data_IF_142268019097
#
_entry.id   IF_142268019097
#
_cell.length_a   1.000
_cell.length_b   1.000
_cell.length_c   1.000
_cell.angle_alpha   90.00
_cell.angle_beta   90.00
_cell.angle_gamma   90.00
#
_symmetry.space_group_name_H-M   'P 1'
#
loop_
_entity.id
_entity.type
_entity.pdbx_description
1 polymer ?
#
# COMPACT_ATOMS: atom_id res chain seq x y z
N UNK A 1 -13.71 5.19 -29.33
CA UNK A 1 -14.88 4.75 -28.79
C UNK A 1 -13.91 4.58 -26.82
N UNK A 2 -14.49 4.86 -25.89
CA UNK A 2 -14.05 5.09 -24.50
C UNK A 2 -14.27 3.76 -24.04
N UNK A 3 -14.09 2.46 -24.10
CA UNK A 3 -14.36 1.03 -23.78
C UNK A 3 -14.89 1.34 -22.35
N UNK A 4 -16.12 1.54 -22.23
CA UNK A 4 -16.76 1.72 -20.16
C UNK A 4 -16.39 1.21 -19.52
N UNK A 5 -14.99 -0.44 -19.57
CA UNK A 5 -14.40 -0.62 -18.48
C UNK A 5 -13.41 -0.08 -17.72
N UNK A 6 -12.46 1.07 -18.83
CA UNK A 6 -11.38 1.72 -18.62
C UNK A 6 -12.04 2.98 -18.29
N UNK A 7 -13.38 3.92 -18.85
CA UNK A 7 -13.93 4.76 -17.72
C UNK A 7 -14.46 4.35 -15.76
N UNK A 8 -14.87 3.13 -15.79
CA UNK A 8 -15.07 2.68 -14.58
C UNK A 8 -13.99 2.61 -13.84
N UNK A 9 -12.74 1.97 -14.56
CA UNK A 9 -11.30 1.74 -13.95
C UNK A 9 -11.15 2.93 -13.08
N UNK A 10 -10.34 3.92 -14.17
CA UNK A 10 -10.04 5.22 -13.98
C UNK A 10 -11.16 6.24 -12.59
N UNK A 11 -12.33 5.80 -12.71
CA UNK A 11 -12.73 6.45 -11.76
C UNK A 11 -12.89 5.29 -9.91
N UNK A 12 -12.68 4.07 -10.14
CA UNK A 12 -12.18 3.47 -8.63
C UNK A 12 -10.90 3.72 -8.10
N UNK A 13 -9.85 4.12 -9.20
CA UNK A 13 -8.77 4.00 -9.21
C UNK A 13 -8.30 5.80 -8.04
N UNK A 14 -9.44 6.63 -8.84
CA UNK A 14 -9.88 7.49 -7.80
C UNK A 14 -10.35 8.08 -6.75
N UNK A 15 -11.24 6.79 -6.89
CA UNK A 15 -11.86 6.58 -5.34
C UNK A 15 -10.84 5.92 -4.13
N UNK A 16 -9.83 5.25 -4.79
CA UNK A 16 -9.40 4.48 -3.97
C UNK A 16 -7.42 5.86 -3.59
N UNK A 17 -7.62 6.50 -4.20
CA UNK A 17 -6.56 6.98 -3.94
C UNK A 17 -6.86 8.62 -3.03
N UNK A 18 -8.56 8.95 -2.88
CA UNK A 18 -8.74 9.57 -1.83
C UNK A 18 -8.70 9.11 -0.50
N UNK A 19 -8.92 7.59 -0.85
CA UNK A 19 -8.68 6.60 0.62
C UNK A 19 -7.04 6.33 0.78
N UNK A 20 -6.42 6.23 -0.08
CA UNK A 20 -5.10 6.40 0.26
C UNK A 20 -4.65 7.51 0.46
N UNK A 21 -4.82 8.50 0.00
CA UNK A 21 -4.40 9.57 0.77
C UNK A 21 -4.83 10.36 2.06
N UNK A 22 -6.03 9.86 2.07
CA UNK A 22 -6.63 10.39 3.51
C UNK A 22 -6.23 9.44 4.71
N UNK A 23 -6.24 8.14 4.84
CA UNK A 23 -6.22 7.04 5.53
C UNK A 23 -5.30 7.48 5.85
N UNK A 24 -4.39 6.87 4.72
CA UNK A 24 -2.58 6.30 5.23
C UNK A 24 -2.47 7.02 5.70
N UNK A 25 -1.97 8.67 5.22
CA UNK A 25 -0.64 9.68 6.25
C UNK A 25 -1.35 9.33 7.15
N UNK A 26 -2.87 9.59 7.89
CA UNK A 26 -3.38 9.22 9.26
C UNK A 26 -3.08 8.47 9.71
N UNK A 27 -2.79 6.73 9.30
CA UNK A 27 -2.30 6.18 10.09
C UNK A 27 -0.95 6.21 10.36
N UNK A 28 -0.17 6.42 9.32
CA UNK A 28 1.26 6.78 9.53
C UNK A 28 1.56 7.71 10.68
N UNK A 29 0.94 8.91 10.78
CA UNK A 29 0.99 9.61 11.88
C UNK A 29 0.31 9.27 13.33
N UNK A 30 -0.32 8.13 12.99
CA UNK A 30 -0.73 7.37 14.45
C UNK A 30 0.31 6.40 14.77
N UNK A 31 0.94 6.16 13.88
CA UNK A 31 2.16 5.06 14.47
C UNK A 31 3.05 5.47 14.81
N UNK A 32 3.95 6.57 14.51
CA UNK A 32 4.96 7.66 14.73
C UNK A 32 5.04 7.65 15.55
N UNK A 33 3.47 8.33 16.28
CA UNK A 33 3.18 9.48 17.57
C UNK A 33 2.53 8.66 18.62
N UNK A 34 1.64 7.52 18.30
CA UNK A 34 1.41 6.80 19.49
C UNK A 34 1.56 5.21 19.51
N UNK A 35 2.93 5.09 18.96
CA UNK A 35 2.85 3.77 19.38
C UNK A 35 3.67 3.63 20.72
N UNK A 36 2.98 2.69 21.41
CA UNK A 36 3.94 2.63 23.05
C UNK A 36 4.86 1.45 22.94
N UNK A 37 5.86 1.96 23.80
CA UNK A 37 7.38 1.80 24.10
C UNK A 37 7.66 -0.01 23.37
N UNK A 38 6.49 -1.03 24.04
CA UNK A 38 6.92 -2.45 23.87
C UNK A 38 6.45 -3.16 22.34
N UNK A 39 5.43 -1.77 21.44
CA UNK A 39 5.13 -2.04 20.47
C UNK A 39 6.20 -1.48 19.28
N UNK A 40 6.93 -0.99 20.21
CA UNK A 40 8.00 0.22 18.52
C UNK A 40 8.61 -0.65 17.61
N UNK A 41 9.42 -1.69 18.30
CA UNK A 41 9.77 -2.25 16.69
C UNK A 41 9.31 -2.91 16.03
N UNK A 42 8.24 -3.57 16.28
CA UNK A 42 6.77 -3.85 15.31
C UNK A 42 6.39 -2.75 14.79
N UNK A 43 6.00 -1.83 15.24
CA UNK A 43 5.94 -0.55 14.60
C UNK A 43 6.51 -0.06 13.60
N UNK A 44 8.05 -0.45 13.86
CA UNK A 44 8.71 0.13 12.40
C UNK A 44 8.57 -1.12 11.19
N UNK A 45 8.48 -1.99 11.31
CA UNK A 45 7.68 -2.87 10.52
C UNK A 45 6.95 -2.41 10.01
N UNK A 46 5.67 -2.09 10.52
CA UNK A 46 3.98 -1.81 9.87
C UNK A 46 4.76 -0.55 9.01
N UNK A 47 5.15 0.73 9.58
CA UNK A 47 5.63 1.69 8.82
C UNK A 47 6.42 1.39 8.00
N UNK A 48 7.17 0.85 7.70
CA UNK A 48 8.19 0.49 6.05
C UNK A 48 7.19 -0.10 5.59
N UNK A 49 6.36 -1.24 5.34
CA UNK A 49 4.73 -1.63 4.94
C UNK A 49 4.14 -0.57 4.38
N UNK A 50 3.63 0.45 5.34
CA UNK A 50 2.59 1.26 4.96
C UNK A 50 3.58 2.47 3.98
N UNK A 51 5.10 2.97 3.99
CA UNK A 51 5.67 3.39 3.41
C UNK A 51 5.58 3.27 2.02
N UNK A 52 6.35 1.86 1.72
CA UNK A 52 6.10 1.36 0.40
C UNK A 52 4.98 1.40 -0.67
N UNK A 53 3.76 0.59 0.43
CA UNK A 53 2.49 0.84 -0.17
C UNK A 53 1.76 2.10 -0.36
N UNK A 54 2.05 2.99 0.51
CA UNK A 54 1.50 4.53 -0.32
C UNK A 54 2.50 4.95 -1.51
N UNK A 55 3.71 4.94 -1.75
CA UNK A 55 4.51 5.33 -2.60
C UNK A 55 3.99 4.43 -3.73
N UNK A 56 3.37 3.03 -3.60
CA UNK A 56 3.20 2.68 -4.47
C UNK A 56 1.94 3.06 -5.18
N UNK A 57 0.77 3.01 -4.51
CA UNK A 57 -0.65 3.86 -4.52
C UNK A 57 -0.63 5.23 -4.93
N UNK A 58 0.71 6.12 -4.84
CA UNK A 58 0.21 7.07 -5.43
C UNK A 58 0.78 7.14 -6.99
N UNK A 59 1.80 6.39 -6.89
CA UNK A 59 2.25 6.12 -8.20
C UNK A 59 1.30 5.49 -9.46
N UNK A 60 0.72 4.62 -8.70
CA UNK A 60 -1.02 3.52 -9.13
C UNK A 60 -1.63 4.66 -9.36
N UNK A 61 -1.90 5.93 -8.86
CA UNK A 61 -3.19 7.08 -8.76
C UNK A 61 -2.59 8.15 -10.07
N UNK A 62 -1.48 8.27 -9.60
CA UNK A 62 -0.92 9.54 -10.91
C UNK A 62 -0.81 8.76 -12.20
N UNK A 63 -0.79 7.56 -12.43
CA UNK A 63 -0.42 6.59 -13.27
C UNK A 63 -1.80 6.56 -14.41
N UNK A 64 -2.44 6.16 -13.56
CA UNK A 64 -3.51 4.83 -13.81
C UNK A 64 -2.90 3.86 -15.10
N UNK A 65 -2.43 3.15 -14.96
CA UNK A 65 -1.65 2.18 -15.58
C UNK A 65 -3.14 0.69 -16.04
N UNK A 66 -3.20 0.94 -17.52
CA UNK A 66 -4.76 0.31 -17.63
C UNK A 66 -4.20 -0.99 -18.72
N UNK A 67 -4.22 -2.28 -18.37
CA UNK A 67 -3.53 -3.00 -19.40
C UNK A 67 -4.24 -3.51 -20.86
N UNK A 68 -3.81 -3.53 -21.74
CA UNK A 68 -4.10 -3.81 -23.42
C UNK A 68 -4.22 -4.94 -23.67
N UNK A 69 -4.58 -6.25 -22.92
CA UNK A 69 -4.41 -7.44 -23.50
C UNK A 69 -5.76 -7.60 -24.96
N UNK A 70 -5.16 -8.28 -25.80
CA UNK A 70 -4.30 -9.50 -25.79
C UNK A 70 -2.68 -9.03 -25.67
N UNK A 71 -2.74 -7.55 -26.21
CA UNK A 71 -0.99 -6.82 -26.39
C UNK A 71 -0.83 -6.52 -24.81
N UNK A 72 0.28 -7.09 -25.01
CA UNK A 72 1.28 -7.06 -23.28
C UNK A 72 2.10 -5.55 -23.12
N UNK A 73 1.08 -4.94 -23.25
CA UNK A 73 0.88 -3.42 -23.25
C UNK A 73 -0.03 -2.68 -22.32
N UNK A 74 0.74 -1.72 -21.52
CA UNK A 74 0.08 -0.77 -20.94
C UNK A 74 -0.07 0.72 -21.16
N UNK A 75 -1.06 1.20 -21.11
CA UNK A 75 -1.58 2.52 -21.76
C UNK A 75 -1.45 3.26 -19.92
N UNK A 76 -0.54 4.37 -20.18
CA UNK A 76 -1.56 5.74 -18.87
C UNK A 76 -2.01 6.40 -19.14
N UNK A 77 -3.25 6.54 -18.26
CA UNK A 77 -4.61 7.57 -18.58
C UNK A 77 -4.28 8.35 -17.10
N UNK A 78 -3.26 8.32 -16.81
CA UNK A 78 -3.24 9.25 -15.14
C UNK A 78 -2.50 10.53 -15.55
N UNK A 79 -2.70 11.32 -14.34
CA UNK A 79 -2.32 12.88 -14.75
C UNK A 79 -0.56 12.78 -15.50
N UNK A 80 -0.01 11.86 -15.00
CA UNK A 80 1.73 12.22 -15.20
C UNK A 80 1.83 11.98 -16.81
N UNK A 81 0.27 11.04 -17.77
CA UNK A 81 1.00 10.71 -18.94
C UNK A 81 0.95 11.72 -19.61
N UNK A 82 0.56 13.04 -19.46
CA UNK A 82 0.28 14.09 -20.11
C UNK A 82 1.84 15.13 -19.94
N UNK A 83 2.68 14.57 -18.85
CA UNK A 83 4.10 15.16 -18.58
C UNK A 83 5.16 14.01 -19.60
N UNK A 84 5.08 13.08 -19.64
CA UNK A 84 5.71 11.70 -19.97
C UNK A 84 5.20 11.06 -21.23
N UNK A 85 6.24 11.86 -22.49
CA UNK A 85 6.08 11.75 -24.22
C UNK A 85 6.88 10.60 -23.85
N UNK A 86 7.86 10.30 -23.91
CA UNK A 86 9.35 9.43 -23.88
C UNK A 86 8.54 7.76 -23.29
N UNK A 87 8.53 7.07 -24.06
CA UNK A 87 8.35 5.43 -24.19
C UNK A 87 9.17 5.11 -22.36
N UNK A 88 10.53 5.08 -22.69
CA UNK A 88 11.29 4.94 -22.05
C UNK A 88 10.82 5.37 -20.45
N UNK A 89 10.54 6.68 -20.44
CA UNK A 89 9.99 7.14 -18.71
C UNK A 89 8.80 6.93 -18.54
N UNK A 90 7.67 5.98 -19.75
CA UNK A 90 6.77 5.33 -19.66
C UNK A 90 7.04 3.79 -18.79
N UNK A 91 8.25 3.09 -18.68
CA UNK A 91 8.71 2.31 -18.31
C UNK A 91 8.91 2.54 -17.57
N UNK A 92 9.94 3.02 -17.13
CA UNK A 92 10.55 3.52 -15.73
C UNK A 92 9.86 3.97 -14.57
N UNK A 93 8.69 4.39 -14.93
CA UNK A 93 7.32 4.70 -14.17
C UNK A 93 6.86 3.60 -13.91
N UNK A 94 6.32 2.74 -14.51
CA UNK A 94 5.49 1.23 -13.92
C UNK A 94 6.57 0.60 -13.47
N UNK A 95 8.14 0.54 -13.85
CA UNK A 95 9.05 -0.15 -12.95
C UNK A 95 8.95 0.12 -11.94
N UNK A 96 8.86 1.44 -11.42
CA UNK A 96 8.93 1.61 -10.08
C UNK A 96 7.88 1.62 -9.19
N UNK A 97 6.44 1.42 -9.92
CA UNK A 97 5.26 0.62 -9.24
C UNK A 97 5.30 -0.52 -8.76
N UNK A 98 5.99 -1.32 -9.90
CA UNK A 98 6.40 -2.83 -9.37
C UNK A 98 7.36 -3.04 -8.57
N UNK A 99 8.22 -1.93 -8.15
CA UNK A 99 9.34 -1.94 -7.18
C UNK A 99 9.19 -1.80 -5.81
N UNK A 100 7.53 -0.98 -5.85
CA UNK A 100 7.15 -1.20 -4.34
C UNK A 100 6.34 -2.05 -3.82
N UNK A 101 5.73 -2.82 -4.52
CA UNK A 101 4.95 -3.92 -4.42
C UNK A 101 5.70 -4.77 -4.26
N UNK A 102 7.21 -4.95 -4.87
CA UNK A 102 7.99 -6.37 -4.30
C UNK A 102 9.06 -5.64 -2.94
N UNK A 103 9.17 -4.63 -2.56
CA UNK A 103 9.62 -4.01 -1.61
C UNK A 103 8.58 -3.85 -0.14
N UNK A 104 7.55 -3.45 -0.49
CA UNK A 104 6.46 -4.23 0.43
C UNK A 104 6.30 -5.72 0.65
N UNK A 105 6.09 -6.44 -0.21
CA UNK A 105 6.45 -8.12 0.06
C UNK A 105 7.12 -8.36 1.34
N UNK A 106 9.03 -7.64 0.88
CA UNK A 106 9.81 -7.46 1.37
C UNK A 106 9.83 -7.05 2.99
N UNK A 107 9.53 -6.33 3.22
CA UNK A 107 8.42 -5.60 4.33
C UNK A 107 7.85 -6.70 5.55
N UNK A 108 6.60 -7.06 4.41
CA UNK A 108 5.73 -8.07 5.20
C UNK A 108 6.68 -9.36 5.73
N UNK A 109 7.66 -9.72 4.84
CA UNK A 109 8.68 -10.90 5.32
C UNK A 109 9.74 -10.43 6.45
N UNK A 110 10.06 -9.84 6.42
CA UNK A 110 11.11 -9.19 7.50
C UNK A 110 10.11 -8.90 8.48
N UNK A 111 9.34 -8.78 8.88
CA UNK A 111 7.91 -8.83 9.67
C UNK A 111 8.12 -9.88 10.71
N UNK A 112 7.96 -10.56 10.02
CA UNK A 112 8.26 -12.40 10.48
C UNK A 112 9.04 -12.63 11.09
N UNK A 113 10.00 -12.72 10.16
CA UNK A 113 11.17 -13.63 10.41
C UNK A 113 11.75 -12.38 11.54
N UNK A 114 12.09 -11.20 11.94
CA UNK A 114 12.37 -10.41 13.22
C UNK A 114 11.43 -10.67 14.20
N UNK A 115 10.27 -11.03 14.25
CA UNK A 115 9.14 -11.18 15.17
C UNK A 115 9.29 -12.85 15.82
N UNK A 116 9.55 -13.66 14.82
CA UNK A 116 10.10 -14.89 15.47
C UNK A 116 11.73 -15.48 15.90
N UNK A 117 12.14 -14.23 15.49
CA UNK A 117 14.04 -13.85 16.08
C UNK A 117 13.35 -13.23 17.46
N UNK A 118 13.13 -12.58 17.71
CA UNK A 118 12.92 -11.92 18.82
C UNK A 118 11.95 -12.85 20.18
N UNK A 119 10.87 -13.61 19.59
CA UNK A 119 10.52 -14.47 20.54
C UNK A 119 11.18 -15.72 20.60
N UNK A 120 12.15 -16.85 19.66
CA UNK A 120 13.15 -17.60 19.99
C UNK A 120 14.79 -17.43 20.40
N UNK A 121 14.81 -15.87 20.21
CA UNK A 121 16.36 -15.21 20.39
C UNK A 121 16.56 -14.45 21.74
N UNK A 122 16.02 -14.69 22.55
CA UNK A 122 15.75 -13.48 23.54
C UNK A 122 17.24 -13.11 24.06
N UNK A 123 18.27 -14.40 24.35
CA UNK A 123 19.18 -13.86 24.64
C UNK A 123 20.28 -13.26 23.47
N UNK A 124 19.96 -13.50 21.97
CA UNK A 124 20.70 -12.79 20.93
C UNK A 124 20.76 -11.64 20.87
N UNK A 125 19.41 -11.37 21.11
CA UNK A 125 19.21 -9.98 21.15
C UNK A 125 19.51 -9.22 21.99
N UNK A 126 20.18 -9.11 22.94
CA UNK A 126 20.93 -8.35 23.92
C UNK A 126 22.60 -8.63 23.16
N UNK A 127 22.84 -9.74 22.33
CA UNK A 127 24.46 -9.26 22.08
C UNK A 127 24.12 -8.52 20.52
N UNK A 128 23.39 -8.85 19.68
CA UNK A 128 23.25 -8.32 18.11
C UNK A 128 22.59 -6.45 18.44
N UNK A 129 23.82 -5.75 17.86
CA UNK A 129 23.35 -4.71 17.62
C UNK A 129 22.19 -4.32 17.07
N UNK A 130 21.32 -3.61 17.01
CA UNK A 130 20.05 -2.88 16.20
C UNK A 130 20.56 -2.71 14.73
N UNK A 131 21.43 -2.13 14.55
CA UNK A 131 21.94 -1.57 13.54
C UNK A 131 22.20 -2.57 12.24
N UNK A 132 22.66 -3.56 13.01
CA UNK A 132 22.88 -4.82 12.03
C UNK A 132 21.46 -5.60 11.50
N UNK A 133 20.52 -5.25 12.17
CA UNK A 133 19.11 -5.75 11.59
C UNK A 133 18.62 -4.71 10.82
N UNK A 134 18.68 -3.34 10.64
CA UNK A 134 18.72 -2.40 9.28
C UNK A 134 19.50 -2.83 8.33
N UNK A 135 20.78 -2.67 8.39
CA UNK A 135 21.48 -3.03 7.57
C UNK A 135 21.01 -4.67 6.55
N UNK A 136 20.99 -5.77 7.43
CA UNK A 136 20.23 -6.88 6.54
C UNK A 136 19.05 -6.32 6.14
N UNK A 137 17.69 -5.82 6.32
CA UNK A 137 17.13 -5.15 5.79
C UNK A 137 16.86 -4.47 4.33
N UNK A 138 17.91 -3.34 4.43
CA UNK A 138 18.32 -2.72 3.52
C UNK A 138 19.18 -3.27 2.37
N UNK A 139 20.25 -4.23 2.75
CA UNK A 139 20.70 -5.00 1.66
C UNK A 139 19.31 -6.02 0.70
N UNK A 140 18.82 -6.43 2.00
CA UNK A 140 17.92 -7.63 1.30
C UNK A 140 16.71 -6.69 0.11
N UNK A 141 16.22 -5.64 0.73
CA UNK A 141 15.44 -4.39 -0.33
C UNK A 141 16.52 -4.04 -1.74
N UNK A 142 17.33 -3.46 -1.53
CA UNK A 142 18.72 -3.60 -2.38
C UNK A 142 18.77 -4.68 -3.37
N UNK A 143 19.21 -5.88 -2.81
CA UNK A 143 19.50 -6.65 -3.74
C UNK A 143 18.63 -7.45 -4.46
N UNK A 144 17.03 -7.59 -3.86
CA UNK A 144 15.69 -7.80 -4.93
C UNK A 144 15.35 -7.29 -5.08
N UNK A 145 15.39 -5.87 -5.18
CA UNK A 145 14.85 -4.64 -5.82
C UNK A 145 16.12 -5.06 -7.47
N UNK A 146 17.17 -4.80 -7.42
CA UNK A 146 18.52 -4.62 -8.35
C UNK A 146 18.03 -6.24 -9.15
N UNK A 147 17.58 -7.18 -8.77
CA UNK A 147 17.29 -8.45 -9.74
C UNK A 147 16.19 -8.26 -10.24
N UNK A 148 15.15 -7.51 -9.55
CA UNK A 148 13.91 -7.64 -10.07
C UNK A 148 14.17 -6.62 -11.38
N UNK A 149 14.49 -5.91 -11.25
CA UNK A 149 14.62 -4.20 -12.48
C UNK A 149 15.28 -4.58 -13.59
N UNK A 150 16.65 -5.47 -12.81
CA UNK A 150 17.42 -6.90 -14.34
C UNK A 150 16.51 -7.04 -14.97
N UNK A 151 16.01 -8.09 -14.03
CA UNK A 151 14.42 -8.84 -15.31
C UNK A 151 13.50 -8.22 -16.09
N UNK A 152 12.70 -7.21 -15.72
CA UNK A 152 12.25 -6.55 -15.99
C UNK A 152 12.62 -5.38 -17.38
N UNK A 153 13.92 -4.95 -16.84
CA UNK A 153 14.78 -4.15 -17.96
C UNK A 153 14.60 -4.98 -19.29
N UNK A 154 15.37 -6.36 -18.98
CA UNK A 154 15.21 -7.13 -20.51
C UNK A 154 14.09 -7.88 -21.07
N UNK A 155 13.47 -7.37 -20.36
CA UNK A 155 11.42 -7.33 -20.98
C UNK A 155 10.76 -6.64 -21.95
N UNK A 156 11.54 -5.50 -21.99
CA UNK A 156 10.60 -4.24 -22.48
C UNK A 156 11.29 -4.06 -24.00
N UNK A 157 10.11 -3.66 -24.95
CA UNK A 157 10.23 -3.57 -26.41
C UNK A 157 9.18 -2.41 -26.68
N UNK A 158 9.50 -2.39 -27.71
CA UNK A 158 8.86 -0.58 -28.35
C UNK A 158 7.42 -0.88 -28.86
N UNK A 159 6.83 0.07 -29.17
CA UNK A 159 5.44 -0.26 -29.70
C UNK A 159 5.57 -0.31 -31.17
N UNK A 160 7.26 0.16 -31.59
CA UNK A 160 7.20 0.09 -32.94
C UNK A 160 7.88 -1.37 -33.71
N UNK A 161 8.64 -2.12 -32.38
CA UNK A 161 8.94 -3.38 -32.82
C UNK A 161 8.01 -4.53 -32.21
N UNK A 162 6.31 -4.18 -31.87
CA UNK A 162 5.19 -4.88 -31.73
C UNK A 162 4.40 -5.46 -32.69
N UNK A 163 4.88 -6.49 -33.29
CA UNK A 163 4.70 -7.02 -34.80
C UNK A 163 3.19 -6.97 -34.66
N UNK A 164 2.13 -6.62 -33.59
CA UNK A 164 0.42 -6.94 -33.69
C UNK A 164 0.37 -5.29 -33.38
N UNK A 165 0.88 -4.58 -34.24
CA UNK A 165 0.34 -3.05 -33.93
C UNK A 165 -0.76 -2.65 -34.53
N UNK A 166 -1.94 -3.28 -35.48
CA UNK A 166 -3.31 -3.42 -35.98
C UNK A 166 -4.07 -3.57 -35.08
N UNK A 167 -3.79 -4.18 -33.36
CA UNK A 167 -5.03 -4.44 -32.92
C UNK A 167 -4.66 -3.08 -31.58
N UNK A 168 -3.33 -2.13 -31.63
CA UNK A 168 -3.67 -0.81 -30.81
C UNK A 168 -4.64 0.04 -31.73
N UNK A 169 -5.98 0.50 -31.37
CA UNK A 169 -6.15 2.09 -31.79
C UNK A 169 -5.73 3.43 -31.75
N UNK A 170 -5.08 3.19 -30.26
CA UNK A 170 -4.47 4.61 -29.99
C UNK A 170 -3.25 4.10 -29.09
N UNK A 171 -2.12 4.42 -29.97
CA UNK A 171 -0.51 4.26 -29.54
C UNK A 171 -0.37 5.94 -28.40
N UNK A 172 -0.80 6.50 -28.79
CA UNK A 172 -0.92 7.24 -27.25
C UNK A 172 -0.24 7.06 -26.48
N UNK A 173 0.43 7.06 -25.13
CA UNK A 173 0.62 6.60 -23.69
C UNK A 173 0.77 5.38 -23.47
N UNK A 174 1.28 4.79 -24.46
CA UNK A 174 1.81 3.00 -24.29
C UNK A 174 2.59 2.90 -24.15
N UNK A 175 3.25 1.75 -23.99
CA UNK A 175 4.12 1.19 -23.95
C UNK A 175 4.39 -0.30 -23.92
N UNK A 176 4.90 -1.61 -23.97
CA UNK A 176 4.54 -2.80 -24.63
C UNK A 176 5.93 -3.63 -23.93
N UNK A 177 6.03 -5.10 -23.51
CA UNK A 177 6.43 -6.03 -23.05
C UNK A 177 6.63 -6.86 -23.89
N UNK A 178 7.92 -7.64 -24.19
CA UNK A 178 8.17 -8.97 -25.24
C UNK A 178 6.91 -10.01 -25.01
N UNK A 179 6.56 -10.06 -26.31
CA UNK A 179 5.06 -11.52 -26.46
C UNK A 179 5.64 -12.42 -26.09
N UNK A 180 6.57 -12.59 -26.46
CA UNK A 180 7.17 -14.05 -26.52
C UNK A 180 8.68 -13.90 -26.07
N UNK A 181 9.22 -15.48 -25.83
CA UNK A 181 10.91 -15.06 -25.82
C UNK A 181 10.99 -15.73 -24.48
N UNK A 182 12.37 -15.80 -23.87
CA UNK A 182 12.95 -16.75 -23.09
C UNK A 182 13.06 -16.01 -21.86
N UNK A 183 13.31 -14.60 -21.65
CA UNK A 183 12.89 -13.50 -20.74
C UNK A 183 11.38 -13.63 -20.14
N UNK A 184 10.84 -13.57 -21.25
CA UNK A 184 9.14 -13.67 -20.70
C UNK A 184 9.21 -15.04 -19.55
N UNK A 185 9.48 -16.12 -20.22
CA UNK A 185 9.24 -16.94 -19.26
C UNK A 185 9.89 -17.28 -18.10
N UNK A 186 11.25 -16.66 -18.40
CA UNK A 186 12.17 -16.67 -17.11
C UNK A 186 11.29 -15.71 -15.98
N UNK A 187 11.10 -14.37 -16.32
CA UNK A 187 10.26 -13.15 -15.88
C UNK A 187 8.83 -14.47 -14.55
N UNK A 188 8.68 -14.10 -15.53
CA UNK A 188 6.80 -14.69 -14.94
C UNK A 188 7.25 -15.92 -14.35
N UNK A 189 8.40 -17.16 -14.87
CA UNK A 189 8.20 -18.25 -13.55
C UNK A 189 9.15 -17.77 -12.57
N UNK A 190 9.96 -17.38 -12.64
CA UNK A 190 10.76 -16.44 -11.07
C UNK A 190 9.58 -15.73 -10.34
N UNK A 191 8.21 -14.84 -11.32
CA UNK A 191 7.45 -14.41 -10.16
C UNK A 191 6.75 -15.60 -9.72
N UNK A 192 6.05 -16.53 -10.17
CA UNK A 192 5.43 -17.32 -9.63
C UNK A 192 6.03 -18.17 -8.47
N UNK A 193 7.63 -18.61 -9.14
CA UNK A 193 8.18 -19.11 -7.64
C UNK A 193 8.21 -18.43 -6.52
N UNK A 194 8.78 -16.91 -6.47
CA UNK A 194 9.20 -16.21 -5.69
C UNK A 194 7.75 -15.55 -4.98
N UNK A 195 6.71 -15.92 -5.29
CA UNK A 195 4.86 -16.13 -4.71
C UNK A 195 5.08 -17.17 -4.10
N UNK A 196 5.18 -18.24 -4.51
CA UNK A 196 4.94 -19.34 -3.73
C UNK A 196 5.70 -19.57 -2.77
N UNK A 197 6.98 -19.97 -2.73
CA UNK A 197 8.32 -19.28 -1.77
C UNK A 197 7.99 -18.06 -0.80
N UNK A 198 7.46 -16.61 -0.92
CA UNK A 198 7.08 -16.11 0.00
C UNK A 198 5.50 -16.36 0.84
N UNK A 199 4.68 -17.12 0.20
CA UNK A 199 3.75 -17.62 1.00
C UNK A 199 4.18 -18.79 1.60
N UNK A 200 4.95 -19.70 1.70
CA UNK A 200 5.25 -20.45 2.44
C UNK A 200 6.38 -20.05 3.49
N UNK A 201 7.35 -19.61 2.83
CA UNK A 201 8.27 -18.67 3.98
C UNK A 201 7.34 -18.23 4.83
N UNK A 202 6.11 -17.31 4.79
CA UNK A 202 5.25 -16.35 5.51
C UNK A 202 4.79 -17.58 6.49
N UNK A 203 4.00 -18.38 5.64
CA UNK A 203 3.26 -19.87 6.57
C UNK A 203 4.43 -20.62 7.70
N UNK A 204 6.05 -20.82 6.90
CA UNK A 204 6.85 -21.14 8.41
C UNK A 204 6.97 -20.35 8.79
N UNK A 205 7.44 -18.64 8.94
CA UNK A 205 7.61 -18.22 10.36
C UNK A 205 6.61 -18.02 11.10
N UNK A 206 5.30 -18.19 10.60
CA UNK A 206 3.99 -17.59 11.82
C UNK A 206 3.76 -18.70 12.36
N UNK A 207 3.89 -20.21 11.74
CA UNK A 207 3.83 -21.59 12.50
C UNK A 207 5.15 -21.72 13.37
N UNK A 208 6.24 -21.36 13.18
CA UNK A 208 7.40 -21.44 13.98
C UNK A 208 7.35 -20.47 15.21
N UNK A 209 6.83 -18.85 14.46
CA UNK A 209 6.03 -18.18 15.61
C UNK A 209 5.47 -18.91 16.68
N UNK A 210 4.41 -19.23 16.86
CA UNK A 210 3.12 -20.40 17.13
C UNK A 210 3.70 -20.90 17.85
N UNK A 211 4.94 -22.19 17.51
CA UNK A 211 5.40 -23.34 18.00
C UNK A 211 5.75 -22.21 19.28
N UNK A 212 6.84 -21.77 18.99
CA UNK A 212 8.02 -21.14 20.02
C UNK A 212 7.13 -20.02 21.11
N UNK A 213 6.11 -19.68 20.69
CA UNK A 213 5.07 -18.67 21.69
C UNK A 213 4.83 -20.20 22.33
N UNK A 214 4.15 -20.97 22.01
CA UNK A 214 3.79 -22.33 23.24
C UNK A 214 4.45 -22.55 24.11
N UNK A 215 5.83 -23.13 23.64
CA UNK A 215 6.60 -23.50 24.34
C UNK A 215 7.34 -22.48 25.78
N UNK A 216 7.04 -21.18 25.16
CA UNK A 216 7.36 -20.10 26.69
C UNK A 216 5.87 -19.52 27.50
N UNK A 217 4.73 -20.45 27.05
CA UNK A 217 3.96 -19.96 27.53
C UNK A 217 3.91 -20.46 29.66
N UNK A 218 4.59 -21.17 30.57
CA UNK A 218 4.83 -21.52 31.41
C UNK A 218 5.76 -20.20 31.88
N UNK A 219 6.76 -20.01 30.95
CA UNK A 219 8.24 -18.89 31.46
C UNK A 219 7.08 -17.50 31.57
N UNK A 220 6.24 -17.06 31.12
CA UNK A 220 6.01 -15.54 30.88
C UNK A 220 5.31 -15.39 31.95
N UNK A 221 4.79 -13.86 32.30
CA UNK A 221 3.69 -14.08 33.04
C UNK A 221 2.88 -13.14 32.36
N UNK A 222 1.45 -13.72 32.89
CA UNK A 222 0.02 -13.91 32.01
C UNK A 222 -0.32 -12.69 31.33
N UNK A 223 0.17 -11.34 31.83
CA UNK A 223 0.12 -10.17 31.55
C UNK A 223 1.14 -10.25 30.16
N UNK A 224 2.03 -10.47 30.21
CA UNK A 224 3.12 -10.37 28.98
C UNK A 224 2.63 -11.17 27.95
N UNK A 225 2.34 -12.60 28.24
CA UNK A 225 1.72 -13.82 27.76
C UNK A 225 0.66 -13.24 26.88
N UNK A 226 -0.59 -12.77 27.29
CA UNK A 226 -1.86 -12.38 27.12
C UNK A 226 -1.53 -10.81 25.72
N UNK A 227 -0.79 -10.36 26.35
CA UNK A 227 -0.09 -9.15 25.50
C UNK A 227 0.01 -9.38 24.03
N UNK A 228 1.24 -10.74 24.08
CA UNK A 228 2.36 -10.83 22.94
C UNK A 228 1.08 -11.61 22.20
N UNK A 229 0.12 -12.25 22.65
CA UNK A 229 -0.62 -13.76 21.69
C UNK A 229 -1.76 -12.30 20.96
N UNK A 230 -2.60 -11.52 21.57
CA UNK A 230 -2.30 -10.54 21.05
C UNK A 230 -2.12 -9.70 19.75
N UNK A 231 -0.85 -9.18 19.86
CA UNK A 231 0.05 -9.02 18.64
C UNK A 231 -0.01 -9.65 17.77
N UNK A 232 0.65 -11.24 18.19
CA UNK A 232 0.73 -11.75 17.49
C UNK A 232 -0.91 -12.11 16.13
N UNK A 233 -2.04 -12.34 16.62
CA UNK A 233 -3.33 -12.40 16.34
C UNK A 233 -3.41 -11.38 14.95
N UNK A 234 -2.83 -10.01 16.08
CA UNK A 234 -3.47 -8.84 15.36
C UNK A 234 -2.38 -8.95 13.89
N UNK A 235 -1.25 -9.35 14.23
CA UNK A 235 -0.12 -9.09 12.88
C UNK A 235 -0.83 -10.61 11.65
N UNK A 236 -0.83 -11.42 12.21
CA UNK A 236 -1.70 -12.54 11.34
C UNK A 236 -3.21 -12.19 10.86
N UNK A 237 -3.58 -11.24 11.03
CA UNK A 237 -4.63 -10.44 10.63
C UNK A 237 -4.40 -9.77 9.48
N UNK A 238 -3.30 -9.08 9.81
CA UNK A 238 -3.44 -7.61 8.96
C UNK A 238 -2.39 -8.57 7.65
N UNK A 239 -1.72 -9.54 8.18
CA UNK A 239 -0.99 -9.85 6.68
C UNK A 239 -1.86 -10.74 5.97
N UNK A 240 -3.33 -11.60 6.35
CA UNK A 240 -4.22 -11.84 5.34
C UNK A 240 -4.48 -10.88 4.13
N UNK A 241 -4.52 -9.65 4.91
CA UNK A 241 -4.79 -8.77 3.59
C UNK A 241 -4.02 -8.72 2.47
N UNK A 242 -2.91 -8.09 2.53
CA UNK A 242 -2.10 -8.29 1.36
C UNK A 242 -2.20 -9.71 0.77
N UNK A 243 -1.87 -10.58 1.19
CA UNK A 243 -2.32 -12.17 0.76
C UNK A 243 -3.01 -12.54 -0.41
N UNK A 244 -4.66 -11.82 0.77
CA UNK A 244 -5.54 -12.32 -0.09
C UNK A 244 -6.22 -10.82 -1.70
N UNK A 245 -5.38 -9.72 -1.12
CA UNK A 245 -6.24 -8.41 -1.83
C UNK A 245 -5.00 -8.02 -2.97
N UNK A 246 -3.51 -8.17 -2.52
CA UNK A 246 -2.71 -7.84 -3.24
C UNK A 246 -1.54 -9.12 -4.00
N UNK A 247 -1.32 -9.64 -3.07
CA UNK A 247 -0.73 -11.02 -4.07
C UNK A 247 -1.39 -11.93 -4.75
N UNK A 248 -2.69 -12.47 -4.30
CA UNK A 248 -3.52 -13.18 -5.11
C UNK A 248 -3.48 -13.05 -6.19
N UNK A 249 -4.57 -11.50 -6.12
CA UNK A 249 -4.52 -10.58 -7.13
C UNK A 249 -3.38 -10.61 -8.28
N UNK A 250 -2.02 -10.14 -7.76
CA UNK A 250 -0.87 -10.17 -8.65
C UNK A 250 -0.33 -11.04 -9.18
N UNK A 251 -1.25 -12.35 -8.85
CA UNK A 251 -1.10 -13.74 -9.18
C UNK A 251 -1.81 -14.00 -10.57
N UNK A 252 -3.03 -13.88 -10.30
CA UNK A 252 -4.17 -13.75 -11.42
C UNK A 252 -3.96 -12.85 -12.64
N UNK A 253 -3.89 -11.52 -12.21
CA UNK A 253 -3.23 -10.61 -13.50
C UNK A 253 -2.25 -11.28 -14.06
N UNK A 254 -0.95 -11.65 -13.71
CA UNK A 254 0.30 -12.69 -13.99
C UNK A 254 -0.21 -13.69 -14.78
N UNK A 255 -0.59 -14.38 -14.17
CA UNK A 255 -1.36 -15.75 -15.06
C UNK A 255 -2.21 -15.15 -16.12
N UNK A 256 -3.18 -14.13 -16.27
CA UNK A 256 -3.43 -13.93 -17.45
C UNK A 256 -2.78 -12.76 -18.59
N UNK A 257 -1.45 -12.34 -17.78
CA UNK A 257 -0.94 -11.94 -19.08
C UNK A 257 -0.10 -12.87 -19.48
N UNK A 258 0.45 -14.04 -18.88
CA UNK A 258 1.13 -15.13 -19.66
C UNK A 258 0.33 -15.73 -20.71
N UNK A 259 -0.90 -16.06 -20.00
CA UNK A 259 -2.13 -16.66 -20.98
C UNK A 259 -2.89 -15.69 -21.36
N UNK A 260 -2.84 -14.36 -22.53
CA UNK A 260 -2.92 -13.24 -22.19
C UNK A 260 -4.29 -13.39 -24.07
N UNK A 261 -4.19 -14.92 -24.15
CA UNK A 261 -5.08 -14.89 -25.12
C UNK A 261 -6.56 -15.92 -24.12
N UNK A 262 -6.45 -15.95 -23.31
CA UNK A 262 -7.56 -16.75 -22.92
C UNK A 262 -8.97 -15.23 -22.88
N UNK A 263 -9.85 -16.14 -22.70
CA UNK A 263 -11.44 -15.24 -22.51
C UNK A 263 -11.24 -14.21 -21.36
N UNK A 264 -11.85 -12.76 -21.39
CA UNK A 264 -11.45 -11.88 -20.29
C UNK A 264 -10.34 -11.31 -19.61
N UNK A 265 -8.70 -11.62 -20.33
CA UNK A 265 -8.06 -11.60 -19.33
C UNK A 265 -7.53 -10.05 -19.30
N UNK A 266 -8.18 -9.05 -19.99
CA UNK A 266 -7.89 -7.81 -19.70
C UNK A 266 -8.49 -7.21 -18.52
N UNK A 267 -9.88 -8.01 -18.49
CA UNK A 267 -11.35 -7.80 -17.27
C UNK A 267 -10.50 -8.43 -16.15
N UNK A 268 -10.09 -9.31 -16.16
CA UNK A 268 -9.58 -9.90 -14.84
C UNK A 268 -8.14 -9.13 -14.42
N UNK A 269 -7.20 -8.96 -15.27
CA UNK A 269 -6.07 -8.14 -15.28
C UNK A 269 -6.43 -6.81 -14.52
N UNK A 270 -7.12 -5.65 -15.51
CA UNK A 270 -7.92 -4.91 -14.59
C UNK A 270 -8.71 -4.96 -13.07
N UNK A 271 -9.45 -5.91 -12.82
CA UNK A 271 -10.01 -6.07 -11.76
C UNK A 271 -8.59 -6.27 -10.46
N UNK A 272 -8.11 -7.32 -10.96
CA UNK A 272 -6.79 -7.04 -9.80
C UNK A 272 -5.92 -5.98 -9.71
N UNK A 273 -5.76 -5.26 -10.99
CA UNK A 273 -4.70 -4.00 -10.59
C UNK A 273 -5.86 -3.14 -9.60
N UNK A 274 -7.16 -3.09 -9.81
CA UNK A 274 -8.09 -2.90 -8.98
C UNK A 274 -8.15 -3.19 -7.31
N UNK A 275 -7.50 -4.55 -7.00
CA UNK A 275 -7.66 -4.90 -5.76
C UNK A 275 -6.51 -4.70 -5.42
N UNK A 276 -5.37 -4.50 -5.94
CA UNK A 276 -3.69 -4.32 -5.19
C UNK A 276 -3.79 -2.81 -5.18
N UNK A 277 -4.41 -2.26 -5.60
CA UNK A 277 -4.74 -0.52 -5.44
C UNK A 277 -5.40 -0.49 -4.14
N UNK A 278 -6.12 -1.00 -3.38
CA UNK A 278 -7.11 -0.82 -2.73
C UNK A 278 -6.56 -1.72 -1.30
N UNK A 279 -5.91 -2.78 -1.38
CA UNK A 279 -5.61 -3.32 -0.47
C UNK A 279 -4.82 -2.62 0.57
N UNK A 280 -4.05 -2.02 0.36
CA UNK A 280 -3.50 -0.45 1.48
C UNK A 280 -4.03 0.21 2.43
N UNK A 281 -5.35 0.52 1.46
CA UNK A 281 -6.31 1.30 2.58
C UNK A 281 -7.27 0.48 3.25
N UNK A 282 -7.59 -0.96 2.78
CA UNK A 282 -8.05 -1.82 4.05
C UNK A 282 -6.85 -2.25 4.62
N UNK A 283 -5.84 -2.46 4.57
CA UNK A 283 -4.75 -2.75 5.60
C UNK A 283 -4.30 -1.25 6.76
N UNK A 284 -4.79 -0.36 6.09
CA UNK A 284 -4.76 0.72 7.20
C UNK A 284 -5.75 1.04 8.15
N UNK A 285 -7.06 1.25 7.44
CA UNK A 285 -7.80 0.59 8.56
C UNK A 285 -7.78 -0.49 9.40
N UNK A 286 -7.35 -1.39 8.57
CA UNK A 286 -7.26 -2.69 10.33
C UNK A 286 -6.08 -2.55 11.09
N UNK A 287 -5.10 -1.72 10.43
CA UNK A 287 -3.58 -1.10 11.34
C UNK A 287 -4.36 -0.31 12.68
N UNK A 288 -5.43 0.84 12.08
CA UNK A 288 -6.17 1.81 13.31
C UNK A 288 -6.98 0.26 13.81
N UNK A 289 -8.23 -0.30 13.82
CA UNK A 289 -8.57 -0.86 14.63
C UNK A 289 -8.14 -1.96 15.39
N UNK A 290 -7.40 -3.08 15.11
CA UNK A 290 -6.94 -4.12 15.51
C UNK A 290 -5.82 -3.74 16.84
N UNK A 291 -4.68 -2.67 17.00
CA UNK A 291 -4.21 -1.91 17.77
C UNK A 291 -4.74 -1.29 18.70
N UNK A 292 -5.13 -1.33 19.94
CA UNK A 292 -5.93 -0.78 21.05
C UNK A 292 -5.56 0.60 21.36
N UNK A 293 -4.02 0.67 20.94
CA UNK A 293 -3.42 1.97 21.23
C UNK A 293 -3.59 3.05 20.36
N UNK A 294 -3.84 2.76 18.99
CA UNK A 294 -4.22 3.47 17.44
C UNK A 294 -5.53 3.87 17.35
N UNK A 295 -6.47 2.87 17.78
CA UNK A 295 -8.17 2.79 18.19
C UNK A 295 -8.24 3.87 19.03
N UNK A 296 -7.33 4.01 20.28
CA UNK A 296 -7.89 5.12 21.16
C UNK A 296 -7.50 6.19 20.97
N UNK A 297 -5.73 6.19 20.44
CA UNK A 297 -5.80 8.14 19.62
C UNK A 297 -6.33 8.40 18.59
N UNK A 298 -6.85 7.52 17.13
CA UNK A 298 -7.33 8.11 16.50
C UNK A 298 -8.78 8.30 16.67
N UNK A 299 -9.62 7.77 17.64
CA UNK A 299 -10.98 8.67 18.29
C UNK A 299 -10.76 9.60 19.12
N UNK A 300 -9.76 9.54 20.08
CA UNK A 300 -9.62 11.04 20.18
C UNK A 300 -9.45 12.06 19.34
N UNK A 301 -8.49 11.81 18.17
CA UNK A 301 -8.29 13.23 17.53
C UNK A 301 -9.61 13.09 16.87
N UNK A 302 -10.68 12.17 16.63
CA UNK A 302 -11.84 12.55 15.69
C UNK A 302 -12.84 12.93 16.42
N UNK A 303 -12.41 12.67 17.72
CA UNK A 303 -13.54 13.68 18.51
C UNK A 303 -13.09 14.98 18.79
N UNK A 304 -11.75 15.38 19.14
CA UNK A 304 -11.75 16.57 18.95
C UNK A 304 -11.92 17.35 17.54
N UNK A 305 -11.69 16.92 16.52
CA UNK A 305 -11.81 17.55 15.06
C UNK A 305 -13.41 17.70 15.00
N UNK A 306 -14.31 16.89 15.06
CA UNK A 306 -15.85 16.56 14.96
C UNK A 306 -16.05 17.65 16.08
N UNK A 307 -15.33 18.31 17.25
CA UNK A 307 -16.35 19.09 18.12
C UNK A 307 -15.47 20.77 17.71
N UNK A 308 -14.56 20.82 16.72
CA UNK A 308 -14.09 21.67 16.32
C UNK A 308 -14.56 22.36 14.65
N UNK A 309 -15.27 21.47 14.44
CA UNK A 309 -15.77 21.60 12.72
C UNK A 309 -17.64 21.69 13.09
N UNK A 310 -17.87 21.03 14.49
CA UNK A 310 -19.08 21.39 15.06
C UNK A 310 -19.56 22.83 15.40
N UNK A 311 -18.19 23.61 15.85
CA UNK A 311 -18.12 24.84 16.18
C UNK A 311 -18.24 25.78 15.30
N UNK A 312 -17.20 25.46 14.23
CA UNK A 312 -17.25 26.67 13.09
C UNK A 312 -18.59 26.57 12.53
N UNK A 313 -19.14 25.08 12.25
CA UNK A 313 -20.58 25.13 11.31
C UNK A 313 -21.48 25.87 12.39
N UNK A 314 -21.84 26.01 13.74
CA UNK A 314 -22.75 26.82 14.69
C UNK A 314 -22.58 27.50 14.53
N UNK A 315 -21.15 28.71 14.83
CA UNK A 315 -20.71 30.12 15.04
C UNK A 315 -21.28 30.45 13.18
N UNK A 316 -21.08 29.66 12.33
CA UNK A 316 -21.63 30.27 11.24
C UNK A 316 -23.21 30.76 10.38
N UNK A 317 -23.90 29.78 11.54
CA UNK A 317 -25.34 29.63 11.68
C UNK A 317 -25.80 30.61 12.52
N UNK A 318 -25.43 31.35 13.71
CA UNK A 318 -25.77 32.45 14.56
C UNK A 318 -25.90 33.85 13.59
N UNK A 319 -26.96 34.08 13.31
CA UNK A 319 -27.02 35.05 12.39
C UNK A 319 -26.40 36.41 13.19
N UNK A 320 -25.60 36.85 12.10
CA UNK A 320 -24.81 38.25 12.77
C UNK A 320 -26.39 39.30 13.12
N UNK A 321 -26.72 39.21 13.87
CA UNK A 321 -27.64 40.21 14.80
C UNK A 321 -26.71 40.95 14.44
N UNK A 322 -27.25 42.07 13.53
CA UNK A 322 -27.08 43.36 13.34
C UNK A 322 -27.63 44.30 14.55
N UNK A 323 -26.58 44.38 15.59
CA UNK A 323 -27.10 45.34 16.52
C UNK A 323 -26.96 46.48 15.90
N UNK A 324 -28.23 46.89 15.80
CA UNK A 324 -28.45 48.26 15.29
C UNK A 324 -28.22 48.92 16.76
N UNK A 325 -27.32 49.57 16.48
CA UNK A 325 -27.32 50.76 17.86
C UNK A 325 -28.04 51.40 17.50
N UNK A 326 -29.17 51.71 18.11
CA UNK A 326 -30.14 52.81 18.19
C UNK A 326 -29.34 53.86 19.21
N UNK A 327 -29.13 54.94 17.97
CA UNK A 327 -28.32 56.03 18.79
C UNK A 327 -29.29 56.38 19.11
N UNK A 328 -29.26 56.35 20.72
CA UNK A 328 -30.60 57.31 21.56
C UNK A 328 -29.47 58.44 21.45
N UNK A 329 -30.13 59.26 21.14
CA UNK A 329 -29.59 61.18 21.51
C UNK A 329 -30.22 61.48 22.76
N UNK A 330 -28.86 60.96 23.48
CA UNK A 330 -29.46 61.83 24.64
C UNK A 330 -29.10 63.45 24.80
N UNK A 331 -30.47 64.22 24.80
CA UNK A 331 -30.33 65.31 25.44
C UNK A 331 -29.77 65.31 26.62
N UNK A 332 -29.18 66.20 26.86
CA UNK A 332 -28.75 66.24 28.34
C UNK A 332 -28.65 67.91 28.24
N UNK A 333 -29.81 68.51 29.17
CA UNK A 333 -30.30 69.18 29.61
C UNK A 333 -28.93 70.00 30.93
N UNK A 334 -28.09 71.07 30.97
CA UNK A 334 -27.77 71.58 31.43
C UNK A 334 -28.75 72.56 32.54
N UNK A 335 -29.02 72.51 33.62
CA UNK A 335 -29.93 73.61 34.81
C UNK A 335 -28.44 74.71 34.83
N UNK A 336 -28.56 75.95 34.81
CA UNK A 336 -27.78 76.86 35.65
C UNK A 336 -29.71 77.93 35.99
#
# INVERSE_FOLDING_TARGET
>A
MSDSLSTIYGLILDLAAIGSFTIKPFSIFIIIYYTPKHLRITSYFILNEMIWNLAGNLLFTLGHPYPLLPAQCIRLDGIIAQFISSETIRHIFFLLILVTAVNCNIGLLTTFQFRYMAIAWKDIRTRVHVAWGYVYCILLHVICTAIFCYLQYNMRTTVEEYSQLDHLEHTNNVFCFKPSGWEKRLLMWSFFFSMIGFAATLLVFTLLCYAEFRKQEGQLEKKTLEMQRRVMRNLVIMTAVPVVLACFPLFMASLFIQFNEWPYAREVAAVSYMLVSNHGTVYSVLTLLLFQSYRRAAKTILDKCSSVVLRVVLKRKSPVVMTTKVMTIGYSSRRI
#
